data_IF_034234182457
#
_entry.id   IF_034234182457
#
_cell.length_a   1.000
_cell.length_b   1.000
_cell.length_c   1.000
_cell.angle_alpha   90.00
_cell.angle_beta   90.00
_cell.angle_gamma   90.00
#
_symmetry.space_group_name_H-M   'P 1'
#
loop_
_entity.id
_entity.type
_entity.pdbx_description
1 polymer ?
#
# COMPACT_ATOMS: atom_id res chain seq x y z
N UNK A 1 -10.81 13.51 5.02
CA UNK A 1 -11.51 13.40 3.71
C UNK A 1 -10.28 14.27 2.45
N UNK A 2 -10.45 13.59 1.41
CA UNK A 2 -9.21 14.07 0.07
C UNK A 2 -10.51 14.25 -1.19
N UNK A 3 -10.45 15.27 -1.96
CA UNK A 3 -10.93 15.15 -3.31
C UNK A 3 -10.03 14.68 -4.03
N UNK A 4 -10.67 13.35 -4.54
CA UNK A 4 -9.79 12.55 -5.84
C UNK A 4 -10.55 13.10 -7.21
N UNK A 5 -9.71 13.01 -7.73
CA UNK A 5 -9.36 13.31 -9.39
C UNK A 5 -9.62 12.23 -10.00
N UNK A 6 -8.99 10.97 -10.06
CA UNK A 6 -8.21 9.90 -10.63
C UNK A 6 -8.42 8.49 -9.69
N UNK A 7 -8.66 7.77 -9.83
CA UNK A 7 -8.20 6.15 -9.09
C UNK A 7 -8.34 5.34 -10.12
N UNK A 8 -6.66 4.97 -10.01
CA UNK A 8 -5.97 4.09 -10.83
C UNK A 8 -5.81 2.76 -10.06
N UNK A 9 -6.23 1.19 -10.79
CA UNK A 9 -6.79 0.26 -10.34
C UNK A 9 -5.76 -0.83 -10.56
N UNK A 10 -4.87 -1.22 -9.77
CA UNK A 10 -4.22 -2.83 -10.19
C UNK A 10 -4.62 -4.09 -10.04
N UNK A 11 -4.47 -4.79 -10.47
CA UNK A 11 -5.09 -6.37 -10.32
C UNK A 11 -3.94 -7.22 -10.97
N UNK A 12 -3.70 -8.31 -10.96
CA UNK A 12 -2.81 -9.27 -11.96
C UNK A 12 -3.49 -9.86 -12.46
N UNK A 13 -4.89 -9.91 -12.12
CA UNK A 13 -5.80 -10.33 -12.98
C UNK A 13 -6.62 -8.55 -13.64
N UNK A 14 -6.27 -8.71 -15.22
CA UNK A 14 -6.72 -7.11 -15.48
C UNK A 14 -8.44 -7.26 -15.90
N UNK A 15 -8.77 -8.23 -15.94
CA UNK A 15 -10.22 -8.52 -16.28
C UNK A 15 -11.01 -7.94 -14.61
N UNK A 16 -10.50 -8.19 -13.42
CA UNK A 16 -11.11 -7.93 -12.25
C UNK A 16 -10.64 -6.54 -12.06
N UNK A 17 -10.00 -5.98 -12.40
CA UNK A 17 -9.57 -4.55 -12.47
C UNK A 17 -10.47 -3.77 -12.91
N UNK A 18 -10.48 -4.28 -14.06
CA UNK A 18 -11.80 -3.66 -15.10
C UNK A 18 -12.89 -3.65 -14.85
N UNK A 19 -13.68 -4.74 -14.37
CA UNK A 19 -14.75 -5.16 -13.45
C UNK A 19 -15.14 -4.08 -12.36
N UNK A 20 -13.94 -4.39 -11.58
CA UNK A 20 -14.42 -3.57 -10.19
C UNK A 20 -13.80 -1.80 -10.62
N UNK A 21 -13.37 -1.30 -11.81
CA UNK A 21 -13.70 -0.12 -12.09
C UNK A 21 -15.12 0.57 -12.63
N UNK A 22 -15.92 -0.84 -13.34
CA UNK A 22 -16.80 -0.25 -14.03
C UNK A 22 -17.92 -0.31 -12.89
N UNK A 23 -17.99 -1.12 -12.04
CA UNK A 23 -18.72 -1.03 -10.31
C UNK A 23 -18.51 -0.02 -10.09
N UNK A 24 -17.02 0.40 -9.83
CA UNK A 24 -17.20 2.09 -8.92
C UNK A 24 -17.47 3.21 -9.66
N UNK A 25 -17.30 3.28 -10.69
CA UNK A 25 -17.92 4.03 -12.05
C UNK A 25 -19.10 4.63 -11.48
N UNK A 26 -20.67 3.24 -11.25
CA UNK A 26 -21.50 3.95 -10.95
C UNK A 26 -22.02 4.17 -9.27
N UNK A 27 -21.21 4.48 -8.93
CA UNK A 27 -21.10 4.57 -7.58
C UNK A 27 -20.48 5.94 -6.75
N UNK A 28 -19.40 6.18 -7.81
CA UNK A 28 -18.45 7.45 -7.44
C UNK A 28 -18.24 8.16 -8.90
N UNK A 29 -18.36 9.72 -8.93
CA UNK A 29 -17.86 10.82 -9.67
C UNK A 29 -16.63 10.76 -10.07
N UNK A 30 -15.80 10.09 -10.26
CA UNK A 30 -14.45 10.20 -10.19
C UNK A 30 -13.89 9.29 -11.26
N UNK A 31 -12.89 9.68 -12.21
CA UNK A 31 -11.96 8.90 -13.06
C UNK A 31 -11.76 7.52 -12.34
N UNK A 32 -12.35 6.34 -13.01
CA UNK A 32 -11.71 4.78 -12.81
C UNK A 32 -10.60 4.72 -13.73
N UNK A 33 -9.74 4.25 -13.53
CA UNK A 33 -8.51 3.48 -14.74
C UNK A 33 -8.12 2.36 -14.20
N UNK A 34 -8.59 1.24 -14.79
CA UNK A 34 -8.07 0.24 -14.40
C UNK A 34 -6.62 0.02 -15.43
N UNK A 35 -5.44 -0.33 -15.08
CA UNK A 35 -4.45 -0.06 -15.26
C UNK A 35 -3.50 -1.96 -15.19
N UNK A 36 -2.76 -2.08 -16.54
CA UNK A 36 -1.91 -2.74 -16.98
C UNK A 36 -0.77 -3.69 -16.13
N UNK A 37 -0.11 -2.44 -15.65
CA UNK A 37 1.07 -2.70 -14.85
C UNK A 37 0.60 -2.08 -13.42
N UNK A 38 1.76 -2.21 -11.83
CA UNK A 38 1.86 -1.91 -11.25
C UNK A 38 2.65 -0.47 -11.35
N UNK A 39 2.98 -0.94 -11.91
CA UNK A 39 4.31 0.89 -12.31
C UNK A 39 3.29 1.90 -12.46
N UNK A 40 2.22 1.49 -13.76
CA UNK A 40 1.21 2.72 -14.61
C UNK A 40 0.36 2.90 -13.03
N UNK A 41 0.34 2.12 -11.91
CA UNK A 41 -1.01 2.46 -10.87
C UNK A 41 -0.29 3.04 -10.10
N UNK A 42 1.22 3.14 -10.00
CA UNK A 42 1.62 3.58 -8.49
C UNK A 42 2.65 5.29 -8.79
N UNK A 43 3.00 5.06 -10.21
CA UNK A 43 4.05 6.39 -10.36
C UNK A 43 3.29 7.69 -10.58
N UNK A 44 3.61 8.17 -9.98
CA UNK A 44 2.89 9.62 -9.74
C UNK A 44 1.65 9.88 -8.74
N UNK A 45 1.22 8.56 -8.17
CA UNK A 45 0.10 8.96 -7.19
C UNK A 45 0.20 9.16 -5.70
N UNK A 46 -0.80 10.39 -5.58
CA UNK A 46 -0.89 10.96 -4.12
C UNK A 46 -0.66 10.02 -3.45
N UNK A 47 -1.69 9.59 -3.73
CA UNK A 47 -2.23 8.33 -2.54
C UNK A 47 -1.83 6.67 -2.98
N UNK A 48 -1.36 5.52 -2.77
CA UNK A 48 -1.76 4.39 -2.86
C UNK A 48 -2.25 3.38 -1.52
N UNK A 49 -2.94 2.89 -2.21
CA UNK A 49 -3.31 1.97 -0.68
C UNK A 49 -3.38 0.64 -1.74
N UNK A 50 -2.45 -0.55 -0.93
CA UNK A 50 -2.59 -1.81 -1.21
C UNK A 50 -3.16 -2.69 -0.35
N UNK A 51 -4.48 -3.87 -1.02
CA UNK A 51 -4.82 -4.43 -0.39
C UNK A 51 -4.43 -6.00 -1.25
N UNK A 52 -3.41 -6.41 -0.46
CA UNK A 52 -3.34 -8.09 -1.67
C UNK A 52 -3.11 -8.91 -0.36
N UNK A 53 -2.89 -9.79 -0.63
CA UNK A 53 -2.34 -11.37 0.04
C UNK A 53 -1.24 -11.82 -0.34
N UNK A 54 0.11 -10.79 -1.18
CA UNK A 54 1.22 -10.86 -1.69
C UNK A 54 2.04 -11.33 -0.56
N UNK A 55 3.22 -12.22 -1.27
CA UNK A 55 3.73 -12.55 -0.27
C UNK A 55 5.09 -11.54 -0.25
N UNK A 56 5.20 -10.93 -1.18
CA UNK A 56 6.26 -10.16 -1.95
C UNK A 56 5.74 -8.62 -2.05
N UNK A 57 6.93 -7.46 -1.78
CA UNK A 57 6.20 -6.22 -2.45
C UNK A 57 5.73 -6.40 -3.79
N UNK A 58 4.42 -5.44 -3.58
CA UNK A 58 3.86 -5.42 -4.81
C UNK A 58 4.10 -4.63 -6.09
N UNK A 59 4.89 -3.10 -5.46
CA UNK A 59 5.58 -2.47 -6.47
C UNK A 59 6.75 -2.06 -5.81
N UNK A 60 7.27 -1.87 -6.85
CA UNK A 60 8.81 -0.77 -6.58
C UNK A 60 8.74 0.67 -5.70
N UNK A 61 9.94 0.95 -4.63
CA UNK A 61 9.57 1.96 -3.58
C UNK A 61 10.10 3.26 -4.60
N UNK A 62 11.08 2.93 -5.57
CA UNK A 62 11.20 3.97 -6.82
C UNK A 62 10.58 4.51 -7.73
N UNK A 63 9.11 4.51 -7.81
CA UNK A 63 7.73 4.18 -8.40
C UNK A 63 7.15 5.63 -7.55
N UNK A 64 7.45 5.62 -6.24
CA UNK A 64 6.46 6.18 -5.25
C UNK A 64 6.97 7.68 -5.29
N UNK A 65 6.08 8.53 -5.62
CA UNK A 65 5.81 9.84 -5.22
C UNK A 65 6.48 10.93 -4.27
N UNK A 66 7.47 11.34 -4.11
CA UNK A 66 8.01 12.17 -2.54
C UNK A 66 6.82 12.55 -2.19
N UNK A 67 6.22 12.48 -0.98
CA UNK A 67 5.07 13.41 -0.51
C UNK A 67 3.76 12.27 -0.24
N UNK A 68 4.00 10.85 -1.41
CA UNK A 68 2.52 10.28 -1.06
C UNK A 68 2.44 9.39 0.01
N UNK A 69 0.89 9.58 0.21
CA UNK A 69 0.40 8.59 1.62
C UNK A 69 0.33 7.24 0.80
N UNK A 70 0.47 6.12 2.05
CA UNK A 70 0.63 5.24 1.60
C UNK A 70 -0.10 4.22 2.70
N UNK A 71 -1.34 3.71 2.43
CA UNK A 71 -2.08 2.87 3.23
C UNK A 71 -2.04 0.87 3.09
N UNK A 72 -0.99 0.51 3.97
CA UNK A 72 -0.97 -1.07 3.58
C UNK A 72 -2.32 -1.84 4.80
N UNK A 73 -2.67 -2.70 4.46
CA UNK A 73 -3.92 -3.23 4.59
C UNK A 73 -4.20 -4.66 4.45
N UNK A 74 -3.52 -4.89 3.29
CA UNK A 74 -3.30 -6.62 3.47
C UNK A 74 -2.20 -7.42 4.40
N UNK A 75 -1.38 -7.11 4.64
CA UNK A 75 -0.52 -7.93 5.07
C UNK A 75 -1.34 -8.49 7.10
N UNK A 76 -1.93 -9.41 6.97
CA UNK A 76 -2.54 -9.66 8.20
C UNK A 76 -1.67 -10.83 8.26
N UNK A 77 -0.37 -11.60 8.25
CA UNK A 77 0.38 -12.61 8.61
C UNK A 77 1.61 -12.53 8.21
N UNK A 78 2.30 -12.95 9.03
CA UNK A 78 3.72 -12.82 9.14
C UNK A 78 4.42 -13.15 8.05
N UNK A 79 4.47 -13.82 7.09
CA UNK A 79 4.29 -14.26 5.70
C UNK A 79 3.95 -13.30 4.32
N UNK A 80 3.00 -12.29 4.82
CA UNK A 80 2.36 -11.74 3.81
C UNK A 80 3.11 -10.39 3.81
N UNK A 81 3.55 -9.53 3.19
CA UNK A 81 3.94 -8.26 2.51
C UNK A 81 3.85 -7.69 1.33
N UNK A 82 3.48 -6.73 1.40
CA UNK A 82 2.69 -5.77 0.03
C UNK A 82 3.16 -4.91 0.00
N UNK A 83 3.84 -3.87 0.74
CA UNK A 83 4.58 -2.67 0.92
C UNK A 83 6.28 -2.74 0.68
N UNK A 84 6.88 -2.37 -0.12
CA UNK A 84 8.50 -2.39 -0.55
C UNK A 84 9.26 -1.85 1.21
N UNK A 85 10.24 -2.75 1.78
CA UNK A 85 11.07 -2.13 3.14
C UNK A 85 11.62 -0.47 2.82
N UNK A 86 11.93 -0.40 2.10
CA UNK A 86 12.71 0.65 1.63
C UNK A 86 11.55 1.95 1.82
N UNK A 87 10.51 1.77 1.69
CA UNK A 87 9.67 2.84 2.06
C UNK A 87 9.23 3.21 3.53
N UNK A 88 9.73 2.25 4.07
CA UNK A 88 9.36 2.43 5.74
C UNK A 88 10.46 3.28 6.64
N UNK A 89 11.77 2.94 5.66
CA UNK A 89 12.78 4.07 5.64
C UNK A 89 12.56 5.26 5.53
N UNK A 90 12.20 5.43 4.01
CA UNK A 90 11.58 6.54 3.36
C UNK A 90 10.96 7.40 3.81
N UNK A 91 9.56 6.69 4.66
CA UNK A 91 8.50 7.37 5.30
C UNK A 91 9.12 8.81 6.33
N UNK A 92 8.78 9.97 5.97
CA UNK A 92 8.45 10.77 7.15
C UNK A 92 7.99 10.15 8.39
N UNK A 93 6.81 9.59 8.53
CA UNK A 93 5.74 9.40 9.72
C UNK A 93 5.12 7.93 8.69
N UNK A 94 5.16 6.85 10.24
CA UNK A 94 4.40 5.65 9.86
C UNK A 94 3.58 5.36 11.31
N UNK A 95 2.46 5.16 10.85
CA UNK A 95 1.48 5.07 11.81
C UNK A 95 0.91 3.44 11.62
N UNK A 96 0.66 2.79 12.79
CA UNK A 96 -0.28 1.63 12.87
C UNK A 96 -1.34 1.64 12.99
N UNK A 97 -2.30 1.13 12.56
CA UNK A 97 -3.63 0.57 13.39
C UNK A 97 -3.59 -0.03 14.44
N UNK A 98 -2.85 -0.91 14.85
CA UNK A 98 -2.64 -1.07 16.19
C UNK A 98 -1.14 -1.32 16.53
N UNK A 99 -0.72 -1.51 17.87
CA UNK A 99 0.83 -1.66 17.53
C UNK A 99 1.04 -3.26 17.82
N UNK A 100 0.58 -3.84 18.17
CA UNK A 100 0.34 -4.93 19.13
C UNK A 100 0.20 -6.17 17.63
N UNK A 101 -1.04 -5.84 17.28
CA UNK A 101 -1.69 -6.02 15.61
C UNK A 101 -0.32 -6.06 14.75
N UNK A 102 -0.11 -5.13 14.63
CA UNK A 102 1.24 -4.85 13.42
C UNK A 102 2.81 -5.53 13.74
N UNK A 103 2.81 -5.91 14.96
CA UNK A 103 4.04 -6.41 15.21
C UNK A 103 3.82 -8.24 15.38
N UNK A 104 2.91 -8.39 15.44
CA UNK A 104 2.74 -10.05 15.68
C UNK A 104 2.47 -10.63 13.94
N UNK A 105 1.57 -9.73 13.34
CA UNK A 105 0.97 -10.21 12.45
C UNK A 105 1.44 -9.75 11.04
N UNK A 106 1.94 -8.24 10.61
CA UNK A 106 2.45 -7.88 9.68
C UNK A 106 3.95 -8.26 9.07
N UNK A 107 3.54 -8.63 7.67
CA UNK A 107 4.99 -9.15 7.52
C UNK A 107 6.04 -7.82 6.55
N UNK A 108 4.93 -6.90 6.51
CA UNK A 108 5.42 -5.45 6.25
C UNK A 108 7.03 -5.06 7.20
N UNK A 109 6.33 -5.20 8.25
CA UNK A 109 7.38 -4.85 9.84
C UNK A 109 7.92 -6.35 10.27
N UNK A 110 7.05 -6.98 10.57
CA UNK A 110 7.91 -8.31 11.22
C UNK A 110 9.36 -9.00 10.31
N UNK A 111 9.53 -9.10 9.09
CA UNK A 111 10.54 -9.07 8.59
C UNK A 111 11.81 -8.34 8.51
N UNK A 112 11.54 -7.25 8.39
CA UNK A 112 12.57 -6.05 8.47
C UNK A 112 12.95 -5.36 9.95
N UNK A 113 12.24 -5.54 11.05
CA UNK A 113 12.47 -5.92 12.22
C UNK A 113 13.67 -6.85 12.51
N UNK A 114 13.37 -8.03 12.04
CA UNK A 114 14.01 -9.01 12.86
C UNK A 114 15.43 -9.32 11.86
N UNK A 115 15.44 -8.72 10.97
CA UNK A 115 17.09 -8.73 10.07
C UNK A 115 17.26 -7.25 10.17
N UNK A 116 16.90 -6.54 11.34
CA UNK A 116 17.33 -5.45 11.52
C UNK A 116 17.64 -4.11 10.37
N UNK A 117 16.81 -4.61 9.62
CA UNK A 117 16.70 -3.10 8.17
C UNK A 117 15.96 -2.03 9.33
N UNK A 118 14.76 -1.94 10.05
CA UNK A 118 13.86 -1.17 10.43
C UNK A 118 14.44 -1.60 11.94
N UNK A 119 13.94 -0.25 12.87
CA UNK A 119 14.53 -0.20 14.11
C UNK A 119 13.40 0.43 14.77
N UNK A 120 13.24 0.36 16.09
CA UNK A 120 11.90 0.75 17.17
C UNK A 120 11.56 2.57 17.10
N UNK A 121 12.21 3.29 16.27
CA UNK A 121 12.03 4.65 15.85
C UNK A 121 11.72 4.89 14.41
N UNK A 122 12.10 4.06 13.50
CA UNK A 122 10.98 3.73 12.18
C UNK A 122 9.63 3.99 12.31
N UNK A 123 8.79 3.99 13.31
CA UNK A 123 7.21 4.04 13.04
C UNK A 123 7.04 4.97 14.46
N UNK A 124 6.12 5.64 14.24
CA UNK A 124 5.59 7.09 15.23
C UNK A 124 4.30 6.73 16.05
N UNK A 125 3.49 6.19 16.05
CA UNK A 125 2.61 5.96 16.90
C UNK A 125 1.35 4.78 15.86
N UNK A 126 0.31 4.76 16.65
CA UNK A 126 -0.80 4.14 16.22
C UNK A 126 -1.81 5.10 16.07
N UNK A 127 -3.15 4.67 15.31
CA UNK A 127 -4.09 5.31 15.00
C UNK A 127 -5.30 5.59 16.54
N UNK A 128 -4.99 4.99 17.19
CA UNK A 128 -6.13 4.77 18.87
C UNK A 128 -5.20 4.58 19.55
#
# INVERSE_FOLDING_TARGET
VRKLEEVRIFDIDFERASQFAEEMMQQFSVTMRPTKTNQECVEGADIITSVTTSKRATFSAEWVKKGAHINGVGAYTPEMCEIPREIIKAADIVIFDTMDGVLKEAGDFISPLQDGYIQRDSYHGELG
#
